data_IF_261738595116
#
_entry.id   IF_261738595116
#
_cell.length_a   1.000
_cell.length_b   1.000
_cell.length_c   1.000
_cell.angle_alpha   90.00
_cell.angle_beta   90.00
_cell.angle_gamma   90.00
#
_symmetry.space_group_name_H-M   'P 1'
#
loop_
_entity.id
_entity.type
_entity.pdbx_description
1 polymer ?
#
# COMPACT_ATOMS: atom_id res chain seq x y z
N UNK A 1 -19.48 5.97 -1.06
CA UNK A 1 -18.35 5.41 -0.54
C UNK A 1 -18.07 4.17 -0.48
N UNK A 2 -17.50 3.44 -1.44
CA UNK A 2 -16.55 2.45 -1.35
C UNK A 2 -15.61 1.99 -0.69
N UNK A 3 -15.49 2.00 0.48
CA UNK A 3 -14.29 1.27 0.85
C UNK A 3 -13.84 -0.02 0.94
N UNK A 4 -12.75 -0.14 0.39
CA UNK A 4 -12.22 -1.44 0.18
C UNK A 4 -11.35 -1.78 1.18
N UNK A 5 -11.00 -2.50 2.06
CA UNK A 5 -10.55 -2.74 3.19
C UNK A 5 -9.96 -4.46 3.13
N UNK A 6 -8.52 -4.77 2.72
CA UNK A 6 -7.93 -6.09 2.80
C UNK A 6 -7.11 -6.16 4.09
N UNK A 7 -6.26 -7.45 4.67
CA UNK A 7 -5.54 -7.94 5.18
C UNK A 7 -4.40 -8.29 4.43
N UNK A 8 -3.26 -7.71 4.62
CA UNK A 8 -1.88 -8.27 3.86
C UNK A 8 -1.31 -9.38 4.42
N UNK A 9 -0.82 -10.25 3.66
CA UNK A 9 0.06 -11.23 4.07
C UNK A 9 1.45 -10.65 4.16
N UNK A 10 1.40 -9.44 5.21
CA UNK A 10 2.96 -9.14 5.62
C UNK A 10 2.67 -8.51 7.17
N UNK A 11 3.59 -8.59 7.40
CA UNK A 11 3.73 -8.33 9.23
C UNK A 11 4.11 -6.83 9.47
N UNK A 12 4.29 -5.92 10.04
CA UNK A 12 4.64 -4.76 10.46
C UNK A 12 5.76 -4.30 11.18
N UNK A 13 6.56 -3.89 10.23
CA UNK A 13 8.31 -3.24 10.34
C UNK A 13 8.41 -3.39 11.89
N UNK A 14 7.29 -2.08 12.51
CA UNK A 14 7.84 -1.72 13.61
C UNK A 14 7.20 -3.01 15.13
N UNK A 15 6.50 -3.65 14.51
CA UNK A 15 5.80 -4.03 16.03
C UNK A 15 5.43 -5.97 15.63
N UNK A 16 5.71 -6.39 14.21
CA UNK A 16 5.15 -7.55 13.93
C UNK A 16 3.54 -7.96 13.81
N UNK A 17 2.90 -6.92 14.18
CA UNK A 17 1.28 -7.05 13.80
C UNK A 17 1.25 -7.38 12.72
N UNK A 18 -0.46 -7.22 12.21
CA UNK A 18 -0.85 -7.84 10.79
C UNK A 18 -1.04 -6.21 10.38
N UNK A 19 -0.25 -6.16 9.22
CA UNK A 19 -1.09 -4.99 7.76
C UNK A 19 -2.16 -5.08 7.20
N UNK A 20 -2.87 -3.86 6.89
CA UNK A 20 -3.83 -3.54 6.31
C UNK A 20 -4.17 -2.62 5.40
N UNK A 21 -3.97 -2.97 4.14
CA UNK A 21 -4.53 -1.71 3.17
C UNK A 21 -6.07 -1.26 3.08
N UNK A 22 -6.46 -0.11 3.11
CA UNK A 22 -7.37 0.26 2.91
C UNK A 22 -7.48 1.21 1.56
N UNK A 23 -8.17 1.36 0.92
CA UNK A 23 -8.48 2.52 -0.47
C UNK A 23 -10.09 2.80 -0.52
N UNK A 24 -10.11 4.02 -0.39
CA UNK A 24 -11.11 5.25 -0.55
C UNK A 24 -10.86 5.71 -1.52
N UNK A 25 -11.95 6.92 -2.19
CA UNK A 25 -11.87 7.51 -3.44
C UNK A 25 -10.27 8.51 -3.44
N UNK A 26 -10.08 8.37 -2.78
CA UNK A 26 -8.48 9.57 -2.69
C UNK A 26 -7.59 9.01 -2.79
N UNK A 27 -7.25 7.52 -1.86
CA UNK A 27 -5.92 7.40 -1.19
C UNK A 27 -5.96 5.71 -1.20
N UNK A 28 -4.74 5.30 -1.06
CA UNK A 28 -4.22 4.35 -0.63
C UNK A 28 -3.76 4.19 0.53
N UNK A 29 -4.06 3.55 1.70
CA UNK A 29 -2.95 3.44 3.03
C UNK A 29 -2.66 1.93 3.54
N UNK A 30 -1.68 1.78 3.87
CA UNK A 30 -1.07 0.76 4.41
C UNK A 30 -0.96 1.21 5.95
N UNK A 31 -1.40 0.16 6.81
CA UNK A 31 -1.64 0.42 8.59
C UNK A 31 -1.64 -0.70 9.17
N UNK A 32 -0.58 -0.39 10.36
CA UNK A 32 -0.86 -1.42 11.28
C UNK A 32 -1.53 -1.21 12.29
N UNK A 33 -2.65 -2.00 12.98
CA UNK A 33 -4.08 -1.68 13.59
C UNK A 33 -3.05 -2.08 15.71
N UNK A 34 -2.26 -2.25 15.47
CA UNK A 34 -1.23 -2.59 16.74
C UNK A 34 -0.55 -1.63 17.72
N UNK A 35 0.40 -0.88 16.43
CA UNK A 35 0.81 0.21 16.65
C UNK A 35 0.43 1.69 15.85
N UNK A 36 -0.45 1.44 14.89
CA UNK A 36 -0.64 2.59 14.20
C UNK A 36 0.62 3.58 13.07
N UNK A 37 1.53 2.73 13.22
CA UNK A 37 2.35 2.87 11.90
C UNK A 37 1.37 2.37 10.79
N UNK A 38 1.48 3.97 9.57
CA UNK A 38 1.02 3.87 8.11
C UNK A 38 1.72 4.62 7.37
N UNK A 39 1.70 4.11 5.96
CA UNK A 39 2.08 5.01 4.69
C UNK A 39 0.67 5.20 3.83
N UNK A 40 0.54 6.21 3.18
CA UNK A 40 -0.95 6.80 2.52
C UNK A 40 -0.18 7.57 0.97
N UNK A 41 -0.79 6.76 0.23
CA UNK A 41 -0.59 7.51 -1.05
C UNK A 41 -1.90 8.46 -1.72
N UNK A 42 -1.66 9.47 -2.29
CA UNK A 42 -3.04 9.47 -2.64
C UNK A 42 -3.27 8.50 -4.01
N UNK A 43 -4.27 7.90 -4.32
CA UNK A 43 -4.62 7.21 -5.41
C UNK A 43 -4.48 7.82 -7.22
N UNK A 44 -4.22 8.32 -7.22
CA UNK A 44 -3.66 9.14 -8.37
C UNK A 44 -2.33 9.13 -8.40
N UNK A 45 -1.30 8.97 -7.68
CA UNK A 45 0.05 8.47 -7.51
C UNK A 45 0.01 7.04 -7.22
N UNK A 46 -0.74 6.62 -6.66
CA UNK A 46 -0.63 5.18 -6.49
C UNK A 46 -0.94 4.81 -8.13
N UNK A 47 -1.80 4.99 -8.51
CA UNK A 47 -2.39 4.33 -10.10
C UNK A 47 -0.95 4.77 -11.40
N UNK A 48 -0.54 6.05 -11.40
CA UNK A 48 1.05 6.28 -11.78
C UNK A 48 1.70 5.10 -11.52
N UNK A 49 2.19 4.55 -10.58
CA UNK A 49 3.31 3.65 -10.40
C UNK A 49 2.65 2.02 -10.82
N UNK A 50 1.67 1.62 -10.51
CA UNK A 50 0.95 0.63 -10.49
C UNK A 50 0.92 0.17 -12.57
N UNK A 51 0.93 1.23 -13.25
CA UNK A 51 1.29 1.32 -14.52
C UNK A 51 2.65 0.13 -14.89
N UNK A 52 2.50 -0.85 -15.75
CA UNK A 52 3.53 -1.15 -15.76
C UNK A 52 3.76 -1.49 -16.92
N UNK A 53 4.63 -1.39 -17.92
CA UNK A 53 4.81 -1.74 -19.48
C UNK A 53 5.61 -2.70 -19.82
N UNK A 54 5.05 -4.45 -19.94
CA UNK A 54 5.22 -5.41 -19.85
C UNK A 54 5.59 -5.69 -21.70
N UNK A 55 6.37 -5.98 -22.80
CA UNK A 55 5.87 -6.53 -23.96
C UNK A 55 5.47 -5.44 -24.42
N UNK A 56 5.67 -4.46 -24.71
CA UNK A 56 4.36 -2.99 -24.96
C UNK A 56 2.68 -3.00 -24.48
N UNK A 57 2.47 -4.14 -23.60
CA UNK A 57 1.06 -3.79 -23.30
C UNK A 57 1.46 -2.87 -21.86
N UNK A 58 -0.33 -2.62 -21.28
CA UNK A 58 0.38 -1.46 -20.32
C UNK A 58 -0.50 -2.46 -18.86
N UNK A 59 0.13 -3.01 -18.09
CA UNK A 59 -0.31 -3.71 -16.86
C UNK A 59 -0.51 -2.81 -15.79
N UNK A 60 -1.79 -3.48 -15.11
CA UNK A 60 -1.80 -2.33 -13.90
C UNK A 60 -1.94 -3.41 -12.72
N UNK A 61 -0.69 -3.17 -11.94
CA UNK A 61 -0.02 -3.96 -11.07
C UNK A 61 -0.28 -3.53 -9.85
N UNK A 62 -1.28 -4.13 -8.73
CA UNK A 62 -1.30 -3.14 -7.93
C UNK A 62 -0.32 -3.77 -6.81
N UNK A 63 0.54 -5.28 -6.62
CA UNK A 63 1.57 -5.57 -6.01
C UNK A 63 2.44 -4.87 -5.79
N UNK A 64 3.18 -3.51 -7.14
CA UNK A 64 4.22 -2.98 -7.43
C UNK A 64 3.52 -1.72 -5.74
N UNK A 65 2.52 -1.46 -5.95
CA UNK A 65 2.28 0.16 -5.13
C UNK A 65 2.50 -0.62 -3.49
N UNK A 66 1.63 -1.72 -3.22
CA UNK A 66 1.52 -2.10 -2.02
C UNK A 66 3.47 -2.38 -1.10
N UNK A 67 4.17 -3.04 -2.33
CA UNK A 67 5.05 -3.62 -2.13
C UNK A 67 6.32 -1.71 -1.79
N UNK A 68 5.72 -0.39 -2.46
CA UNK A 68 6.28 0.75 -2.12
C UNK A 68 6.19 0.83 -1.01
N UNK A 69 4.34 0.78 -0.39
CA UNK A 69 3.58 1.11 0.81
C UNK A 69 4.69 0.81 1.76
N UNK A 70 4.46 -0.19 1.70
CA UNK A 70 5.34 -1.07 2.66
C UNK A 70 7.20 -0.56 3.20
N UNK A 71 7.82 -0.70 1.84
CA UNK A 71 8.86 0.07 2.16
C UNK A 71 8.79 1.33 2.50
N UNK A 72 8.25 2.35 2.34
CA UNK A 72 7.89 3.67 3.19
C UNK A 72 8.01 3.02 4.38
N UNK A 73 7.14 2.31 4.96
CA UNK A 73 6.86 1.53 6.23
C UNK A 73 7.73 0.96 7.00
N UNK A 74 8.40 0.71 6.21
CA UNK A 74 9.96 -0.08 6.88
C UNK A 74 10.91 0.96 7.04
N UNK A 75 11.24 2.24 6.29
CA UNK A 75 12.10 3.06 6.50
C UNK A 75 11.89 4.01 7.37
N UNK A 76 10.35 4.67 7.93
CA UNK A 76 9.70 5.02 9.00
C UNK A 76 9.45 5.05 10.06
N UNK A 77 10.08 3.64 10.46
CA UNK A 77 9.92 2.69 11.76
C UNK A 77 10.19 3.81 12.88
N UNK A 78 11.21 4.70 12.37
CA UNK A 78 12.09 5.57 13.90
C UNK A 78 10.92 6.24 14.53
#
# INVERSE_FOLDING_TARGET
MNLMRIRLNLDCPRCGGALFMEENEESVTIYCTRCGLRASWRLRDAARRALRNIDGSLIFDWNSVIDELYLELAINVH
#
